data_IF_603661052685
#
_entry.id   IF_603661052685
#
_cell.length_a   1.000
_cell.length_b   1.000
_cell.length_c   1.000
_cell.angle_alpha   90.00
_cell.angle_beta   90.00
_cell.angle_gamma   90.00
#
_symmetry.space_group_name_H-M   'P 1'
#
loop_
_entity.id
_entity.type
_entity.pdbx_description
1 polymer ?
#
# COMPACT_ATOMS: atom_id res chain seq x y z
N UNK A 1 -3.52 -21.70 13.28
CA UNK A 1 -3.32 -20.51 12.85
C UNK A 1 -3.63 -20.20 11.53
N UNK A 2 -3.12 -21.29 10.16
CA UNK A 2 -3.19 -21.45 8.91
C UNK A 2 -4.68 -20.92 8.52
N UNK A 3 -6.17 -21.11 9.57
CA UNK A 3 -7.11 -20.57 8.29
C UNK A 3 -8.07 -19.73 8.86
N UNK A 4 -7.17 -18.57 9.83
CA UNK A 4 -6.76 -17.08 9.63
C UNK A 4 -6.40 -16.16 8.78
N UNK A 5 -5.22 -16.87 8.08
CA UNK A 5 -4.34 -16.01 7.01
C UNK A 5 -5.36 -16.24 6.07
N UNK A 6 -5.60 -17.79 5.94
CA UNK A 6 -6.71 -17.89 4.51
C UNK A 6 -8.30 -17.38 4.65
N UNK A 7 -8.56 -17.40 5.75
CA UNK A 7 -10.10 -16.40 5.77
C UNK A 7 -9.81 -15.04 5.97
N UNK A 8 -8.83 -14.21 5.85
CA UNK A 8 -8.39 -13.33 6.00
C UNK A 8 -7.88 -13.09 4.36
N UNK A 9 -7.32 -13.79 3.81
CA UNK A 9 -7.03 -13.49 2.10
C UNK A 9 -8.32 -13.62 1.13
N UNK A 10 -9.03 -14.50 2.00
CA UNK A 10 -10.51 -14.28 1.19
C UNK A 10 -11.16 -13.06 1.17
N UNK A 11 -11.53 -12.68 2.49
CA UNK A 11 -12.07 -11.08 2.61
C UNK A 11 -11.86 -9.73 2.00
N UNK A 12 -9.86 -10.14 2.23
CA UNK A 12 -9.14 -9.26 1.06
C UNK A 12 -9.37 -9.26 -0.28
N UNK A 13 -9.34 -10.21 -1.10
CA UNK A 13 -10.28 -10.49 -2.29
C UNK A 13 -11.54 -10.30 -2.49
N UNK A 14 -12.57 -10.25 -1.76
CA UNK A 14 -14.45 -10.07 -1.81
C UNK A 14 -14.16 -8.39 -1.64
N UNK A 15 -13.20 -7.99 -1.07
CA UNK A 15 -13.06 -6.20 -0.58
C UNK A 15 -12.05 -5.91 -2.13
N UNK A 16 -11.27 -6.54 -3.20
CA UNK A 16 -10.60 -6.06 -4.54
C UNK A 16 -11.72 -5.94 -5.21
N UNK A 17 -12.67 -6.79 -5.23
CA UNK A 17 -13.55 -6.86 -5.78
C UNK A 17 -14.53 -5.65 -6.20
N UNK A 18 -14.91 -5.16 -5.16
CA UNK A 18 -16.00 -3.86 -4.70
C UNK A 18 -14.80 -2.75 -5.67
N UNK A 19 -13.73 -2.75 -5.64
CA UNK A 19 -12.77 -1.32 -5.93
C UNK A 19 -13.28 -1.49 -7.75
N UNK A 20 -13.04 0.07 -8.62
CA UNK A 20 -12.53 -0.09 -10.17
C UNK A 20 -11.44 -0.77 -10.45
N UNK A 21 -11.37 -1.46 -11.57
CA UNK A 21 -10.69 -1.99 -12.46
C UNK A 21 -9.11 -1.86 -11.86
N UNK A 22 -8.57 -0.38 -12.52
CA UNK A 22 -7.66 0.11 -12.34
C UNK A 22 -6.84 -0.41 -10.84
N UNK A 23 -7.89 0.31 -9.79
CA UNK A 23 -7.56 0.12 -8.20
C UNK A 23 -6.52 -1.02 -8.15
N UNK A 24 -7.93 -1.83 -8.52
CA UNK A 24 -7.32 -3.59 -8.30
C UNK A 24 -6.03 -4.32 -9.16
N UNK A 25 -5.95 -3.65 -10.55
CA UNK A 25 -4.42 -3.58 -10.87
C UNK A 25 -3.54 -3.17 -10.40
N UNK A 26 -3.28 -1.97 -9.56
CA UNK A 26 -2.04 -1.38 -8.80
C UNK A 26 -2.05 -1.68 -7.64
N UNK A 27 -3.35 -2.36 -6.86
CA UNK A 27 -3.58 -3.47 -5.61
C UNK A 27 -2.74 -4.54 -5.68
N UNK A 28 -3.02 -5.37 -6.94
CA UNK A 28 -2.75 -6.73 -7.40
C UNK A 28 -1.06 -6.44 -7.86
N UNK A 29 -0.64 -5.59 -8.43
CA UNK A 29 0.89 -5.20 -8.97
C UNK A 29 1.55 -5.32 -6.92
N UNK A 30 1.10 -4.11 -6.52
CA UNK A 30 1.90 -4.12 -5.07
C UNK A 30 2.04 -5.65 -4.31
N UNK A 31 0.58 -6.29 -4.42
CA UNK A 31 1.16 -7.40 -3.44
C UNK A 31 1.22 -8.38 -3.91
N UNK A 32 1.91 -8.63 -5.60
CA UNK A 32 2.78 -9.34 -6.37
C UNK A 32 4.28 -9.22 -6.67
N UNK A 33 4.46 -7.58 -6.27
CA UNK A 33 5.65 -7.33 -6.15
C UNK A 33 6.36 -6.81 -4.85
N UNK A 34 6.32 -7.92 -3.70
CA UNK A 34 6.76 -6.95 -2.67
C UNK A 34 8.00 -6.45 -2.09
N UNK A 35 9.18 -7.10 -2.79
CA UNK A 35 10.61 -6.84 -2.74
C UNK A 35 10.91 -5.42 -3.22
N UNK A 36 10.35 -4.75 -4.75
CA UNK A 36 10.33 -3.78 -5.62
C UNK A 36 9.61 -3.23 -5.04
N UNK A 37 8.41 -3.28 -4.08
CA UNK A 37 7.81 -2.43 -3.57
C UNK A 37 8.22 -1.75 -2.80
N UNK A 38 9.04 -2.63 -1.49
CA UNK A 38 9.90 -2.05 -0.65
C UNK A 38 11.00 -1.51 -0.90
N UNK A 39 11.46 -1.57 -2.12
CA UNK A 39 12.87 -1.11 -2.47
C UNK A 39 12.51 0.23 -2.66
N UNK A 40 11.26 0.46 -3.30
CA UNK A 40 11.00 2.02 -3.78
C UNK A 40 10.27 2.80 -2.83
N UNK A 41 9.86 2.19 -1.79
CA UNK A 41 9.76 2.74 -0.31
C UNK A 41 10.99 3.04 0.89
N UNK A 42 11.77 2.61 0.63
CA UNK A 42 12.77 2.26 1.56
C UNK A 42 14.00 3.39 1.27
N UNK A 43 14.02 3.93 0.19
CA UNK A 43 15.05 4.89 -0.66
C UNK A 43 14.81 6.05 -0.39
N UNK A 44 13.75 6.97 0.42
CA UNK A 44 13.58 7.88 0.91
C UNK A 44 12.26 8.11 1.85
N UNK A 45 12.77 8.79 2.82
CA UNK A 45 11.91 8.87 3.87
C UNK A 45 11.22 10.30 3.27
N UNK A 46 9.84 10.28 3.33
CA UNK A 46 9.09 11.62 2.91
C UNK A 46 8.59 11.99 4.59
N UNK A 47 8.31 12.91 4.72
CA UNK A 47 7.72 13.74 5.61
C UNK A 47 5.90 13.24 5.58
N UNK A 48 5.56 13.15 6.78
CA UNK A 48 3.93 12.93 6.74
C UNK A 48 2.91 14.27 5.87
N UNK A 49 3.67 15.20 6.02
CA UNK A 49 3.12 16.74 5.33
C UNK A 49 3.16 16.62 3.68
N UNK A 50 4.11 15.92 3.21
CA UNK A 50 4.59 15.35 2.06
C UNK A 50 3.68 14.63 2.01
N UNK A 51 3.66 13.46 2.70
CA UNK A 51 2.61 12.31 1.98
C UNK A 51 1.49 12.59 1.81
N UNK A 52 0.86 13.48 3.20
CA UNK A 52 -0.54 14.03 2.94
C UNK A 52 -0.61 14.66 1.50
N UNK A 53 0.38 15.67 0.83
CA UNK A 53 0.15 15.91 0.01
C UNK A 53 0.01 15.54 -1.71
N UNK A 54 0.54 14.39 -1.30
CA UNK A 54 0.97 13.31 -2.59
C UNK A 54 -0.45 12.68 -2.40
N UNK A 55 -1.29 12.52 -1.49
CA UNK A 55 -1.81 11.64 -1.26
C UNK A 55 -3.55 12.25 -2.16
N UNK A 56 -3.58 13.59 -1.57
CA UNK A 56 -4.63 14.52 -2.13
C UNK A 56 -4.35 14.43 -3.31
N UNK A 57 -3.35 14.80 -4.15
CA UNK A 57 -3.40 14.51 -5.59
C UNK A 57 -3.42 13.93 -5.98
N UNK A 58 -3.14 12.81 -5.76
CA UNK A 58 -3.12 11.10 -6.21
C UNK A 58 -4.79 10.35 -6.39
N UNK A 59 -5.89 11.18 -5.13
CA UNK A 59 -7.01 11.15 -4.81
C UNK A 59 -7.28 11.92 -5.98
N UNK A 60 -7.74 13.34 -6.48
CA UNK A 60 -7.47 13.88 -7.23
C UNK A 60 -7.97 13.63 -8.66
N UNK A 61 -6.56 12.95 -8.84
CA UNK A 61 -6.56 12.38 -9.89
C UNK A 61 -6.85 10.78 -10.39
N UNK A 62 -7.30 10.19 -9.38
CA UNK A 62 -7.57 8.66 -9.48
C UNK A 62 -6.61 7.53 -9.58
N UNK A 63 -5.15 8.22 -8.86
CA UNK A 63 -4.37 7.71 -9.57
C UNK A 63 -3.91 6.67 -8.17
N UNK A 64 -4.30 5.91 -8.64
CA UNK A 64 -4.34 4.32 -7.63
C UNK A 64 -2.62 3.50 -7.61
N UNK A 65 -2.04 4.00 -8.75
CA UNK A 65 -0.94 3.27 -8.04
C UNK A 65 0.02 4.01 -7.08
N UNK A 66 0.05 5.57 -7.43
CA UNK A 66 0.15 6.15 -6.43
C UNK A 66 -0.19 6.03 -4.58
N UNK A 67 -1.54 6.21 -5.06
CA UNK A 67 -2.08 5.87 -3.18
C UNK A 67 -1.98 4.41 -2.74
N UNK A 68 -1.76 3.44 -3.67
CA UNK A 68 -1.06 2.21 -3.16
C UNK A 68 0.68 2.05 -2.44
N UNK A 69 1.57 3.03 -3.53
CA UNK A 69 2.64 2.91 -2.80
C UNK A 69 2.40 3.67 -1.81
N UNK A 70 2.45 4.71 -1.35
CA UNK A 70 1.84 5.79 -0.48
C UNK A 70 1.54 4.82 1.04
N UNK A 71 0.08 3.90 0.85
CA UNK A 71 -0.14 3.17 1.64
C UNK A 71 1.21 1.85 2.09
N UNK A 72 1.92 1.89 1.21
CA UNK A 72 3.30 0.84 1.27
C UNK A 72 4.17 1.91 2.15
N UNK A 73 4.30 2.47 1.50
CA UNK A 73 5.82 3.50 2.83
C UNK A 73 5.06 3.75 3.85
N UNK A 74 3.66 4.03 4.20
CA UNK A 74 3.80 4.52 5.79
C UNK A 74 3.41 3.03 6.58
N UNK A 75 3.24 1.27 6.05
CA UNK A 75 3.33 0.97 6.61
C UNK A 75 4.79 0.53 6.78
N UNK A 76 6.13 0.52 5.97
CA UNK A 76 7.23 -0.18 6.46
C UNK A 76 7.96 1.32 7.25
N UNK A 77 7.59 2.99 7.07
CA UNK A 77 8.31 3.77 8.07
C UNK A 77 7.91 3.41 9.20
N UNK A 78 6.58 3.12 9.56
CA UNK A 78 6.09 2.37 10.71
C UNK A 78 6.69 1.69 11.37
N UNK A 79 6.75 0.16 10.62
CA UNK A 79 7.56 -0.86 11.16
C UNK A 79 8.84 -0.37 11.74
N UNK A 80 9.60 0.76 10.68
CA UNK A 80 10.83 1.07 10.86
C UNK A 80 10.97 1.91 12.28
N UNK A 81 9.92 2.35 12.59
CA UNK A 81 10.31 3.12 14.07
C UNK A 81 9.61 2.11 15.02
N UNK A 82 8.51 1.11 15.06
CA UNK A 82 8.53 0.39 15.64
C UNK A 82 9.86 -0.66 16.34
N UNK A 83 10.82 -1.17 14.63
CA UNK A 83 12.14 -1.81 15.36
C UNK A 83 13.17 -1.21 15.96
N UNK A 84 12.81 0.06 16.29
CA UNK A 84 14.04 1.07 16.79
C UNK A 84 13.51 1.35 18.59
N UNK A 85 12.69 1.00 18.73
CA UNK A 85 11.79 0.84 19.99
C UNK A 85 11.78 -0.28 20.92
#
# INVERSE_FOLDING_TARGET
>A
MENNLKERWEQIKELLLELPEEARCSLWWVLTHPDEVREMCEMEEMSEEEMKMFEEEAIAKRDYTMLALLSAAKYFQKKKEEEKK
#
